data_IF_645925794678
#
_entry.id   IF_645925794678
#
_cell.length_a   1.000
_cell.length_b   1.000
_cell.length_c   1.000
_cell.angle_alpha   90.00
_cell.angle_beta   90.00
_cell.angle_gamma   90.00
#
_symmetry.space_group_name_H-M   'P 1'
#
loop_
_entity.id
_entity.type
_entity.pdbx_description
1 polymer ?
#
# COMPACT_ATOMS: atom_id res chain seq x y z
N UNK A 1 21.59 -6.70 -12.23
CA UNK A 1 20.30 -6.16 -12.28
C UNK A 1 19.27 -7.38 -11.65
N UNK A 2 19.00 -7.53 -10.29
CA UNK A 2 17.96 -7.97 -10.24
C UNK A 2 16.39 -7.86 -10.80
N UNK A 3 16.26 -8.88 -11.63
CA UNK A 3 15.14 -8.51 -12.68
C UNK A 3 13.60 -9.31 -11.23
N UNK A 4 13.10 -8.30 -10.64
CA UNK A 4 12.16 -8.98 -9.60
C UNK A 4 10.81 -8.99 -10.74
N UNK A 5 11.16 -10.30 -10.76
CA UNK A 5 9.43 -10.91 -11.10
C UNK A 5 8.46 -10.77 -10.02
N UNK A 6 7.39 -10.01 -10.25
CA UNK A 6 6.26 -9.96 -9.28
C UNK A 6 5.50 -11.27 -9.69
N UNK A 7 5.88 -12.06 -8.28
CA UNK A 7 4.94 -13.23 -8.59
C UNK A 7 3.55 -13.13 -7.88
N UNK A 8 2.30 -13.58 -8.50
CA UNK A 8 1.16 -13.69 -7.89
C UNK A 8 0.69 -14.54 -6.96
N UNK A 9 0.04 -13.79 -5.74
CA UNK A 9 -0.13 -14.38 -4.13
C UNK A 9 -1.45 -15.75 -4.68
N UNK A 10 -1.30 -16.67 -4.02
CA UNK A 10 -2.25 -17.79 -3.62
C UNK A 10 -2.40 -17.65 -2.45
N UNK A 11 -3.60 -18.34 -2.26
CA UNK A 11 -4.22 -18.46 -1.43
C UNK A 11 -3.58 -19.22 0.41
N UNK A 12 -3.04 -20.08 -0.25
CA UNK A 12 -1.72 -20.78 0.58
C UNK A 12 -0.60 -20.08 1.32
N UNK A 13 -0.45 -18.54 0.50
CA UNK A 13 0.40 -17.74 1.04
C UNK A 13 0.24 -16.91 1.90
N UNK A 14 -1.34 -17.09 2.69
CA UNK A 14 -2.39 -16.16 3.34
C UNK A 14 -1.04 -15.66 4.79
N UNK A 15 -0.52 -16.66 5.73
CA UNK A 15 -0.43 -16.86 6.46
C UNK A 15 0.87 -16.07 6.49
N UNK A 16 2.14 -16.70 5.75
CA UNK A 16 3.46 -15.93 5.65
C UNK A 16 3.15 -14.08 5.13
N UNK A 17 2.13 -13.64 4.22
CA UNK A 17 1.74 -12.23 3.97
C UNK A 17 1.14 -12.04 5.27
N UNK A 18 0.49 -12.08 5.76
CA UNK A 18 -0.18 -11.76 7.38
C UNK A 18 0.37 -11.30 8.55
N UNK A 19 1.43 -12.36 8.39
CA UNK A 19 2.78 -12.28 9.68
C UNK A 19 3.26 -11.05 8.97
N UNK A 20 3.90 -10.85 7.83
CA UNK A 20 4.73 -9.72 7.15
C UNK A 20 4.16 -8.39 7.15
N UNK A 21 2.97 -8.35 7.02
CA UNK A 21 2.24 -7.26 7.24
C UNK A 21 1.80 -6.72 9.08
N UNK A 22 1.67 -7.75 9.97
CA UNK A 22 1.69 -7.51 11.43
C UNK A 22 3.12 -7.33 11.59
N UNK A 23 3.98 -7.78 11.02
CA UNK A 23 5.22 -6.97 11.44
C UNK A 23 6.02 -5.76 10.95
N UNK A 24 5.16 -5.26 9.71
CA UNK A 24 5.34 -4.03 8.93
C UNK A 24 4.57 -2.85 9.08
N UNK A 25 3.32 -2.67 9.98
CA UNK A 25 2.49 -1.91 10.42
C UNK A 25 1.82 -1.93 11.34
N UNK A 26 1.45 -0.93 12.20
CA UNK A 26 0.76 -0.72 13.57
C UNK A 26 -1.07 -1.77 13.65
N UNK A 27 -0.95 -1.87 14.51
CA UNK A 27 -2.65 -2.79 14.26
C UNK A 27 -3.96 -1.55 14.24
N UNK A 28 -3.48 -0.18 14.35
CA UNK A 28 -4.55 0.99 13.66
C UNK A 28 -4.79 0.89 12.28
N UNK A 29 -3.68 0.36 11.55
CA UNK A 29 -3.56 0.44 9.94
C UNK A 29 -3.66 -0.54 9.28
N UNK A 30 -4.47 -1.62 10.01
CA UNK A 30 -4.26 -2.61 9.70
C UNK A 30 -5.91 -3.21 10.03
N UNK A 31 -6.91 -4.43 8.67
CA UNK A 31 -8.05 -5.10 9.22
C UNK A 31 -7.43 -6.07 10.55
N UNK A 32 -8.54 -6.66 10.75
CA UNK A 32 -8.57 -7.91 11.32
C UNK A 32 -8.31 -8.98 10.58
N UNK A 33 -7.88 -10.11 11.17
CA UNK A 33 -7.22 -11.35 10.30
C UNK A 33 -8.53 -11.38 9.37
N UNK A 34 -9.55 -11.81 9.69
CA UNK A 34 -11.09 -12.30 8.73
C UNK A 34 -11.15 -11.39 8.14
N UNK A 35 -11.12 -10.13 8.40
CA UNK A 35 -11.53 -9.07 7.51
C UNK A 35 -10.26 -8.95 6.37
N UNK A 36 -9.11 -9.20 6.39
CA UNK A 36 -8.42 -9.70 5.92
C UNK A 36 -8.29 -10.78 4.92
N UNK A 37 -8.79 -11.84 5.34
CA UNK A 37 -8.88 -13.16 3.86
C UNK A 37 -10.42 -12.69 3.46
N UNK A 38 -11.45 -12.25 4.09
CA UNK A 38 -12.35 -11.48 2.85
C UNK A 38 -11.82 -10.65 1.92
N UNK A 39 -11.08 -9.70 2.17
CA UNK A 39 -10.19 -9.09 1.07
C UNK A 39 -9.70 -10.16 -0.25
N UNK A 40 -9.33 -11.17 -0.21
CA UNK A 40 -9.08 -12.14 -0.95
C UNK A 40 -9.98 -12.64 -2.34
N UNK A 41 -11.43 -12.13 -1.72
CA UNK A 41 -12.28 -12.60 -2.70
C UNK A 41 -13.18 -11.33 -3.21
N UNK A 42 -12.49 -10.02 -3.49
CA UNK A 42 -12.89 -8.64 -3.64
C UNK A 42 -11.99 -8.61 -4.90
N UNK A 43 -13.05 -8.48 -6.12
CA UNK A 43 -12.44 -8.42 -7.53
C UNK A 43 -11.35 -7.34 -7.87
N UNK A 44 -11.66 -6.36 -7.07
CA UNK A 44 -10.12 -5.24 -7.37
C UNK A 44 -9.16 -5.11 -6.32
N UNK A 45 -8.91 -5.79 -5.70
CA UNK A 45 -8.13 -6.12 -4.62
C UNK A 45 -6.87 -7.55 -4.96
N UNK A 46 -5.77 -6.96 -4.96
CA UNK A 46 -5.08 -7.75 -5.78
C UNK A 46 -3.57 -7.62 -4.82
N UNK A 47 -2.24 -8.47 -4.56
CA UNK A 47 -1.62 -8.69 -3.89
C UNK A 47 -0.29 -9.48 -5.09
N UNK A 48 1.23 -8.62 -4.95
CA UNK A 48 2.13 -8.67 -5.64
C UNK A 48 2.86 -8.80 -4.64
N UNK A 49 3.47 -10.66 -4.85
CA UNK A 49 4.63 -10.81 -3.78
C UNK A 49 5.98 -11.20 -3.97
N UNK A 50 6.61 -11.01 -3.14
CA UNK A 50 7.90 -11.59 -3.50
C UNK A 50 8.54 -12.69 -2.43
N UNK A 51 9.15 -13.75 -2.85
CA UNK A 51 9.28 -15.10 -2.04
C UNK A 51 10.63 -15.67 -2.15
N UNK A 52 11.17 -15.55 -0.92
CA UNK A 52 12.78 -16.59 -0.91
C UNK A 52 12.46 -17.70 -1.15
N UNK A 53 14.15 -18.24 -1.41
CA UNK A 53 14.07 -19.81 -1.98
C UNK A 53 13.33 -21.01 -1.31
N UNK A 54 12.68 -20.37 -0.05
CA UNK A 54 11.72 -21.90 0.85
C UNK A 54 10.74 -21.14 0.56
N UNK A 55 9.97 -20.51 -0.25
CA UNK A 55 9.22 -19.93 -0.65
C UNK A 55 8.27 -18.47 0.49
N UNK A 56 8.93 -18.41 1.36
CA UNK A 56 8.29 -17.56 2.00
C UNK A 56 8.12 -15.72 1.74
N UNK A 57 7.30 -15.42 1.89
CA UNK A 57 6.77 -14.14 1.47
C UNK A 57 7.69 -13.15 2.16
N UNK A 58 9.06 -12.41 1.49
CA UNK A 58 10.07 -11.50 1.87
C UNK A 58 9.19 -10.01 1.60
N UNK A 59 8.56 -9.67 0.49
CA UNK A 59 7.98 -8.63 0.29
C UNK A 59 6.89 -8.61 -0.12
N UNK A 60 5.83 -7.52 -0.48
CA UNK A 60 4.54 -7.58 -0.81
C UNK A 60 3.82 -6.06 -1.28
N UNK A 61 3.59 -5.87 -2.42
CA UNK A 61 2.89 -4.66 -2.67
C UNK A 61 0.75 -5.10 -2.54
N UNK A 62 -0.06 -4.95 -1.68
CA UNK A 62 -1.51 -4.95 -1.85
C UNK A 62 -1.98 -4.11 -1.94
N UNK A 63 -3.02 -4.37 -3.73
CA UNK A 63 -3.51 -3.13 -4.13
C UNK A 63 -4.38 -3.20 -4.86
N UNK A 64 -5.55 -1.55 -4.84
CA UNK A 64 -6.72 -1.71 -5.46
C UNK A 64 -6.55 -1.44 -6.80
N UNK A 65 -7.41 -1.61 -7.83
CA UNK A 65 -7.50 -1.42 -9.16
C UNK A 65 -8.04 -1.13 -9.56
N UNK A 66 -8.57 0.49 -9.59
CA UNK A 66 -10.00 0.90 -10.01
C UNK A 66 -9.99 1.25 -11.22
N UNK A 67 -11.43 1.97 -12.13
CA UNK A 67 -11.25 2.49 -13.04
C UNK A 67 -10.37 3.79 -13.73
N UNK A 68 -10.15 4.31 -12.83
CA UNK A 68 -9.55 5.87 -12.76
C UNK A 68 -7.95 5.38 -12.61
N UNK A 69 -7.70 4.75 -11.28
CA UNK A 69 -6.64 4.97 -10.61
C UNK A 69 -6.06 3.49 -9.99
N UNK A 70 -4.78 3.40 -9.45
CA UNK A 70 -4.58 2.15 -8.49
C UNK A 70 -4.57 2.71 -7.26
N UNK A 71 -4.37 1.92 -6.30
CA UNK A 71 -4.17 2.80 -4.55
C UNK A 71 -3.49 1.82 -4.26
N UNK A 72 -2.41 2.02 -3.62
CA UNK A 72 -1.69 0.80 -2.88
C UNK A 72 -2.00 1.27 -1.49
N UNK A 73 -2.70 -0.31 -0.82
CA UNK A 73 -2.74 -0.28 0.27
C UNK A 73 -1.57 -0.24 1.05
N UNK A 74 -1.11 -1.24 1.13
CA UNK A 74 0.09 -1.45 2.14
C UNK A 74 1.12 -2.37 1.17
N UNK A 75 2.46 -1.93 1.23
CA UNK A 75 3.58 -1.89 0.77
C UNK A 75 5.03 -2.46 2.24
N UNK A 76 5.06 -3.82 1.85
CA UNK A 76 6.08 -4.36 2.89
C UNK A 76 7.18 -4.89 2.59
N UNK A 77 8.60 -4.54 3.31
CA UNK A 77 9.61 -5.84 2.76
C UNK A 77 10.09 -6.20 4.47
N UNK A 78 10.75 -7.43 4.65
CA UNK A 78 11.04 -7.81 5.33
C UNK A 78 12.13 -7.17 6.43
N UNK A 79 12.23 -7.32 7.48
CA UNK A 79 13.37 -6.26 8.10
C UNK A 79 14.79 -6.79 7.94
N UNK A 80 14.81 -8.04 8.34
CA UNK A 80 15.99 -8.48 7.98
C UNK A 80 16.49 -8.36 6.56
N UNK A 81 15.59 -8.28 5.55
CA UNK A 81 16.32 -7.98 3.95
C UNK A 81 16.65 -6.25 4.00
N UNK A 82 15.46 -5.79 4.45
CA UNK A 82 15.77 -4.48 3.88
C UNK A 82 17.37 -3.37 3.65
N UNK A 83 16.91 -2.56 2.84
CA UNK A 83 18.04 -1.98 2.16
C UNK A 83 19.01 -3.18 1.25
N UNK A 84 18.30 -4.45 0.69
CA UNK A 84 18.99 -4.99 -0.33
C UNK A 84 18.56 -4.40 -1.40
N UNK A 85 17.93 -3.36 -1.56
CA UNK A 85 17.18 -2.59 -2.72
C UNK A 85 15.49 -3.67 -3.73
N UNK A 86 15.05 -4.76 -2.90
CA UNK A 86 14.35 -5.49 -3.20
C UNK A 86 12.98 -4.61 -3.31
N UNK A 87 12.87 -3.83 -2.20
CA UNK A 87 11.52 -3.06 -2.30
C UNK A 87 11.75 -1.92 -3.34
N UNK A 88 12.41 -1.12 -3.70
CA UNK A 88 12.83 -0.14 -4.77
C UNK A 88 12.95 -1.08 -6.30
N UNK A 89 13.01 -2.29 -6.65
CA UNK A 89 12.98 -3.20 -7.75
C UNK A 89 11.87 -3.51 -7.79
N UNK A 90 10.67 -4.01 -6.42
CA UNK A 90 9.47 -4.58 -6.42
C UNK A 90 8.76 -3.47 -6.73
N UNK A 91 8.63 -2.08 -6.32
CA UNK A 91 7.95 -0.99 -6.67
C UNK A 91 8.12 -0.46 -8.03
N UNK A 92 9.04 -0.36 -8.71
CA UNK A 92 9.82 -0.01 -9.72
C UNK A 92 9.03 -1.04 -11.17
N UNK A 93 8.87 -2.14 -10.89
CA UNK A 93 8.26 -3.47 -11.27
C UNK A 93 6.77 -3.13 -11.48
N UNK A 94 6.57 -2.92 -10.46
CA UNK A 94 4.95 -2.38 -9.67
C UNK A 94 3.89 -1.09 -10.79
N UNK A 95 5.20 -0.34 -10.79
CA UNK A 95 4.74 0.75 -11.43
C UNK A 95 5.41 1.12 -12.96
N UNK A 96 6.30 -0.09 -13.49
CA UNK A 96 6.16 -0.11 -15.32
C UNK A 96 5.18 -1.09 -15.89
N UNK A 97 4.51 -1.43 -14.80
CA UNK A 97 2.95 -2.06 -15.11
C UNK A 97 1.77 -1.36 -15.13
N UNK A 98 1.71 -0.33 -14.45
CA UNK A 98 0.51 0.47 -14.41
C UNK A 98 0.38 1.71 -15.28
N UNK A 99 -0.76 1.82 -16.25
CA UNK A 99 -0.79 2.83 -16.94
C UNK A 99 -1.41 3.65 -16.73
N UNK A 100 -2.08 4.19 -15.16
CA UNK A 100 -2.80 5.01 -14.32
C UNK A 100 -2.23 5.72 -13.21
N UNK A 101 -2.76 6.52 -12.74
CA UNK A 101 -2.45 7.41 -12.01
C UNK A 101 -2.21 6.51 -10.65
N UNK A 102 -1.34 6.03 -9.54
CA UNK A 102 -0.97 5.65 -8.32
C UNK A 102 -1.21 6.26 -7.30
N UNK A 103 -2.05 6.17 -5.97
CA UNK A 103 -2.13 7.06 -4.75
C UNK A 103 -1.58 5.39 -3.95
N UNK A 104 -0.80 6.54 -2.83
CA UNK A 104 -0.83 5.56 -1.46
C UNK A 104 -0.80 6.81 -0.19
N UNK A 105 -1.35 6.45 0.67
CA UNK A 105 -0.73 6.77 2.15
C UNK A 105 0.53 6.68 2.79
N UNK A 106 0.96 7.78 3.22
CA UNK A 106 2.01 8.11 4.31
C UNK A 106 1.07 8.42 5.64
N UNK A 107 2.05 7.80 6.82
CA UNK A 107 2.43 8.71 7.98
C UNK A 107 2.82 10.13 7.95
N UNK A 108 2.52 11.22 8.37
CA UNK A 108 2.97 12.81 8.73
C UNK A 108 4.16 12.29 8.82
N UNK A 109 4.93 13.33 8.50
CA UNK A 109 6.62 13.52 8.07
C UNK A 109 6.82 14.19 9.92
N UNK A 110 6.44 13.24 11.03
CA UNK A 110 6.74 13.95 12.42
C UNK A 110 7.94 13.19 12.65
N UNK A 111 8.70 12.04 12.63
CA UNK A 111 9.40 11.58 12.96
C UNK A 111 10.70 11.00 11.89
N UNK A 112 11.69 10.42 11.99
CA UNK A 112 12.74 10.14 10.87
C UNK A 112 12.20 8.61 10.43
N UNK A 113 11.53 8.10 10.78
CA UNK A 113 10.78 6.55 9.67
C UNK A 113 9.81 7.32 8.96
N UNK A 114 8.90 8.05 8.88
CA UNK A 114 7.93 8.81 8.24
C UNK A 114 8.31 9.54 7.19
N UNK A 115 9.77 10.24 7.94
CA UNK A 115 10.14 11.11 6.83
C UNK A 115 11.33 10.18 5.30
N UNK A 116 11.82 8.86 6.51
CA UNK A 116 12.56 7.85 5.30
C UNK A 116 11.85 7.15 4.32
N UNK A 117 10.38 7.35 4.91
CA UNK A 117 9.39 6.85 3.87
C UNK A 117 9.10 7.53 3.14
N UNK A 118 8.67 8.51 3.14
CA UNK A 118 8.20 9.82 2.02
C UNK A 118 9.38 10.09 0.70
N UNK A 119 10.84 10.15 1.67
CA UNK A 119 11.93 10.35 0.77
C UNK A 119 11.93 8.81 0.09
N UNK A 120 11.89 7.69 0.36
CA UNK A 120 11.76 6.54 -0.53
C UNK A 120 10.62 7.02 -2.05
N UNK A 121 9.80 7.40 -1.37
CA UNK A 121 8.84 7.34 -2.60
C UNK A 121 8.98 8.22 -3.37
N UNK A 122 9.25 9.55 -3.02
CA UNK A 122 9.53 10.70 -3.88
C UNK A 122 10.62 10.16 -4.74
N UNK A 123 11.71 9.44 -4.34
CA UNK A 123 13.35 9.01 -5.02
C UNK A 123 12.18 8.32 -6.23
N UNK A 124 11.01 7.59 -6.17
CA UNK A 124 10.60 6.37 -7.40
C UNK A 124 9.39 7.36 -8.28
N UNK A 125 9.46 8.59 -8.20
CA UNK A 125 8.56 9.57 -9.03
C UNK A 125 7.56 9.67 -8.11
N UNK A 126 6.81 9.71 -7.18
CA UNK A 126 5.74 9.78 -6.20
C UNK A 126 6.03 11.42 -5.57
N UNK A 127 4.99 11.99 -5.75
CA UNK A 127 4.61 13.60 -5.20
C UNK A 127 3.79 13.36 -3.89
N UNK A 128 4.31 14.47 -2.91
CA UNK A 128 3.51 14.32 -1.43
C UNK A 128 2.24 15.51 -1.99
N UNK A 129 1.14 15.44 -1.29
CA UNK A 129 0.41 16.10 -1.94
C UNK A 129 -0.05 16.70 -0.42
N UNK A 130 -0.80 18.28 -0.76
CA UNK A 130 -0.45 18.91 0.70
C UNK A 130 -2.61 19.39 0.93
N UNK A 131 -2.67 18.12 0.76
CA UNK A 131 -4.37 17.79 1.20
C UNK A 131 -4.10 17.54 2.27
N UNK A 132 -5.82 17.77 3.57
CA UNK A 132 -5.64 17.50 4.36
C UNK A 132 -6.77 15.80 4.24
N UNK A 133 -5.82 14.95 5.16
CA UNK A 133 -6.47 13.35 4.76
C UNK A 133 -6.50 12.50 6.17
N UNK A 134 -7.95 12.28 6.20
CA UNK A 134 -8.21 11.22 7.75
C UNK A 134 -8.34 10.21 7.07
N UNK A 135 -7.77 8.91 7.20
CA UNK A 135 -8.37 7.74 7.14
C UNK A 135 -8.94 7.26 7.80
N UNK A 136 -10.08 6.97 7.79
CA UNK A 136 -11.05 5.80 8.30
C UNK A 136 -10.91 4.63 9.03
N UNK A 137 -11.35 4.50 10.21
CA UNK A 137 -10.76 3.71 11.03
C UNK A 137 -10.82 1.69 10.68
N UNK A 138 -9.51 0.94 10.12
CA UNK A 138 -10.23 -0.38 9.72
C UNK A 138 -10.61 -1.06 10.58
N UNK A 139 -10.64 -0.62 11.83
CA UNK A 139 -11.31 -1.74 13.00
C UNK A 139 -11.91 -0.31 13.78
N UNK A 140 -12.95 -1.30 14.54
CA UNK A 140 -14.19 -0.28 14.96
C UNK A 140 -13.51 0.39 16.57
N UNK A 141 -12.89 -0.41 17.31
CA UNK A 141 -12.13 0.24 18.17
C UNK A 141 -11.19 1.70 18.22
N UNK A 142 -10.83 1.55 16.68
CA UNK A 142 -9.86 2.73 16.33
C UNK A 142 -10.49 3.90 15.52
N UNK A 143 -9.90 5.44 16.16
CA UNK A 143 -10.44 6.58 15.41
C UNK A 143 -9.73 6.93 13.96
N UNK A 144 -10.41 8.05 13.14
CA UNK A 144 -9.83 8.29 11.96
C UNK A 144 -7.75 8.54 12.20
N UNK A 145 -7.23 7.97 11.35
CA UNK A 145 -5.88 8.54 11.89
C UNK A 145 -5.31 9.34 10.49
N UNK A 146 -4.82 10.64 10.95
CA UNK A 146 -4.36 11.30 10.21
C UNK A 146 -2.88 11.39 9.47
N UNK A 147 -3.07 11.34 8.20
CA UNK A 147 -2.25 10.64 7.22
C UNK A 147 -2.18 11.82 5.81
N UNK A 148 -1.07 11.47 5.16
CA UNK A 148 -0.75 12.26 3.90
C UNK A 148 -1.12 11.43 2.55
N UNK A 149 -1.49 11.95 1.69
CA UNK A 149 -1.32 11.23 0.15
C UNK A 149 -0.39 11.30 -1.10
N UNK A 150 0.11 10.57 -1.05
CA UNK A 150 1.06 10.36 -2.47
C UNK A 150 0.56 9.95 -3.49
N UNK A 151 0.84 10.97 -4.47
CA UNK A 151 0.66 10.14 -6.15
C UNK A 151 1.91 9.92 -7.05
N UNK A 152 1.66 9.26 -8.03
CA UNK A 152 2.84 8.96 -9.05
C UNK A 152 1.80 9.22 -10.53
N UNK A 153 2.38 9.17 -11.48
CA UNK A 153 3.54 10.13 -11.79
C UNK A 153 3.73 12.01 -11.34
N UNK A 154 2.62 12.27 -11.26
CA UNK A 154 2.52 13.57 -10.47
C UNK A 154 1.47 13.89 -9.57
N UNK A 155 1.84 15.50 -9.33
CA UNK A 155 0.80 15.86 -8.29
C UNK A 155 -0.62 15.92 -8.73
N UNK A 156 -1.51 15.89 -8.10
CA UNK A 156 -2.86 15.56 -8.17
C UNK A 156 -3.38 17.15 -7.75
N UNK A 157 -4.70 17.38 -8.57
CA UNK A 157 -5.64 18.77 -8.26
C UNK A 157 -6.50 18.21 -7.15
N UNK A 158 -7.37 19.00 -6.65
CA UNK A 158 -8.32 18.72 -6.01
C UNK A 158 -9.35 17.76 -6.10
N UNK A 159 -9.31 18.13 -7.27
CA UNK A 159 -11.23 17.24 -8.08
C UNK A 159 -10.16 15.70 -8.06
N UNK A 160 -9.00 15.89 -8.88
CA UNK A 160 -8.86 14.41 -8.21
C UNK A 160 -8.31 13.91 -7.12
N UNK A 161 -8.06 14.47 -6.15
CA UNK A 161 -7.83 13.97 -5.37
C UNK A 161 -8.94 13.80 -4.10
N UNK A 162 -10.25 14.47 -4.46
CA UNK A 162 -11.74 13.98 -3.81
C UNK A 162 -12.38 13.21 -4.88
N UNK A 163 -11.64 12.72 -5.78
CA UNK A 163 -12.44 11.54 -6.56
C UNK A 163 -11.50 10.36 -5.72
N UNK A 164 -9.96 10.59 -5.56
CA UNK A 164 -9.16 9.17 -5.02
C UNK A 164 -10.14 9.02 -3.37
N UNK A 165 -10.24 10.27 -2.41
CA UNK A 165 -10.95 9.97 -1.08
C UNK A 165 -11.66 9.65 -1.21
N UNK A 166 -13.08 9.67 -1.95
CA UNK A 166 -14.88 9.75 -2.26
C UNK A 166 -14.44 7.63 -2.53
N UNK A 167 -13.61 7.52 -3.23
CA UNK A 167 -13.49 5.77 -4.12
C UNK A 167 -12.95 4.94 -2.69
N UNK A 168 -11.51 5.50 -2.40
CA UNK A 168 -11.37 4.76 -1.00
C UNK A 168 -11.91 4.83 -0.29
N UNK A 169 -12.29 5.84 0.42
CA UNK A 169 -13.67 5.62 1.83
C UNK A 169 -15.12 4.80 1.60
N UNK A 170 -15.82 4.71 0.18
CA UNK A 170 -16.43 3.74 -0.26
C UNK A 170 -15.80 2.66 -0.47
N UNK A 171 -15.48 2.01 -1.06
CA UNK A 171 -14.79 1.06 -1.75
C UNK A 171 -13.50 -0.27 -0.88
N UNK A 172 -13.01 1.21 -0.04
CA UNK A 172 -11.80 0.19 0.74
C UNK A 172 -12.24 0.22 1.84
N UNK A 173 -12.51 1.53 2.49
CA UNK A 173 -12.87 1.59 3.97
C UNK A 173 -14.20 1.58 4.64
N UNK A 174 -15.05 1.36 3.43
CA UNK A 174 -16.35 0.86 3.73
C UNK A 174 -17.24 1.76 4.70
N UNK A 175 -16.80 3.27 4.82
CA UNK A 175 -16.92 4.24 5.20
C UNK A 175 -17.97 5.26 4.78
N UNK A 176 -19.44 4.93 4.54
CA UNK A 176 -20.45 6.11 4.12
C UNK A 176 -20.82 6.56 5.30
N UNK A 177 -21.06 7.90 4.99
CA UNK A 177 -22.00 8.75 5.79
C UNK A 177 -22.65 8.62 5.01
#
# INVERSE_FOLDING_TARGET
MNNTNLKEFQHSDFDSFFKLMREGFPSVEMRSCEDAKNLLYEDLYNINVEKDENENITAFIANWEFSDFNFIEHFAVDSKIRGSGIGTAMLKAYLNKCNKPIFLEVELPENHVSIRRIEFYKRLGFYLNNFEYLQPPMQKQYDFLPLKVMSYPRSVDEKEFINFKNTVYDRVYKFNK
#
